data_IF_897065647265
#
_entry.id   IF_897065647265
#
_cell.length_a   1.000
_cell.length_b   1.000
_cell.length_c   1.000
_cell.angle_alpha   90.00
_cell.angle_beta   90.00
_cell.angle_gamma   90.00
#
_symmetry.space_group_name_H-M   'P 1'
#
loop_
_entity.id
_entity.type
_entity.pdbx_description
1 polymer ?
#
# COMPACT_ATOMS: atom_id res chain seq x y z
N UNK A 1 8.03 18.00 -3.21
CA UNK A 1 7.60 16.57 -4.26
C UNK A 1 7.79 15.43 -3.78
N UNK A 2 6.54 14.75 -3.58
CA UNK A 2 6.97 13.04 -3.11
C UNK A 2 8.24 12.47 -3.70
N UNK A 3 8.88 11.66 -2.68
CA UNK A 3 9.85 10.65 -2.94
C UNK A 3 9.39 9.31 -3.48
N UNK A 4 8.77 9.15 -2.47
CA UNK A 4 7.35 8.27 -3.25
C UNK A 4 5.84 8.27 -3.30
N UNK A 5 5.18 7.50 -4.36
CA UNK A 5 3.70 7.77 -4.76
C UNK A 5 3.30 6.09 -4.98
N UNK A 6 1.86 6.06 -3.94
CA UNK A 6 1.32 4.99 -4.66
C UNK A 6 -0.30 5.41 -5.06
N UNK A 7 -1.29 4.72 -6.25
CA UNK A 7 -2.37 5.50 -6.52
C UNK A 7 -3.21 3.95 -6.51
N UNK A 8 -4.09 3.57 -6.22
CA UNK A 8 -5.03 2.64 -5.96
C UNK A 8 -3.99 1.39 -5.67
N UNK A 9 -3.11 0.91 -4.99
CA UNK A 9 -2.03 0.21 -5.00
C UNK A 9 -3.18 -1.12 -4.80
N UNK A 10 -2.77 -2.04 -5.49
CA UNK A 10 -3.59 -3.46 -4.83
C UNK A 10 -2.88 -4.62 -4.99
N UNK A 11 -3.00 -5.40 -3.85
CA UNK A 11 -1.88 -6.98 -3.56
C UNK A 11 -2.68 -8.11 -3.75
N UNK A 12 -2.74 -8.51 -4.47
CA UNK A 12 -3.95 -9.73 -4.07
C UNK A 12 -3.20 -11.08 -4.04
N UNK A 13 -2.89 -11.88 -3.22
CA UNK A 13 -2.72 -13.26 -3.35
C UNK A 13 -3.97 -13.98 -2.78
N UNK A 14 -2.89 -15.78 -3.44
CA UNK A 14 -3.63 -16.49 -3.76
C UNK A 14 -5.16 -16.81 -4.98
N UNK A 15 -5.79 -17.68 -5.22
CA UNK A 15 -6.30 -17.96 -6.12
C UNK A 15 -7.56 -18.88 -6.17
N UNK A 16 -8.72 -18.40 -6.75
CA UNK A 16 -9.85 -19.30 -7.19
C UNK A 16 -11.33 -18.14 -5.55
N UNK A 17 -11.71 -18.86 -5.22
CA UNK A 17 -12.46 -18.70 -4.06
C UNK A 17 -11.15 -18.08 -2.82
N UNK A 18 -9.72 -18.51 -2.62
CA UNK A 18 -9.32 -17.79 -1.60
C UNK A 18 -8.43 -17.04 -1.92
N UNK A 19 -8.66 -16.21 -2.91
CA UNK A 19 -8.07 -14.85 -3.33
C UNK A 19 -8.58 -14.24 -2.24
N UNK A 20 -7.26 -13.04 -1.65
CA UNK A 20 -7.54 -11.65 -1.23
C UNK A 20 -6.79 -10.95 -1.37
N UNK A 21 -7.27 -9.64 -1.27
CA UNK A 21 -6.15 -8.54 -1.19
C UNK A 21 -5.04 -7.83 0.33
N UNK A 22 -4.12 -8.34 0.21
CA UNK A 22 -3.46 -8.07 1.30
C UNK A 22 -2.99 -6.54 1.24
N UNK A 23 -3.24 -5.64 0.28
CA UNK A 23 -3.05 -4.51 0.04
C UNK A 23 -4.13 -3.90 -0.54
N UNK A 24 -5.54 -3.38 -0.22
CA UNK A 24 -6.78 -3.14 -0.85
C UNK A 24 -6.79 -1.48 -1.03
N UNK A 25 -6.57 -1.40 -2.42
CA UNK A 25 -6.47 0.08 -2.79
C UNK A 25 -6.19 1.10 -2.00
N UNK A 26 -4.49 0.99 -1.71
CA UNK A 26 -4.08 1.77 -0.71
C UNK A 26 -3.75 3.10 -2.01
N UNK A 27 -3.60 4.34 -1.59
CA UNK A 27 -3.16 5.72 -1.89
C UNK A 27 -2.24 6.34 -0.86
N UNK A 28 -1.18 6.37 -1.16
CA UNK A 28 -0.31 7.11 -0.26
C UNK A 28 0.49 8.14 -0.74
N UNK A 29 1.46 9.03 -0.24
CA UNK A 29 2.94 9.21 -1.03
C UNK A 29 3.90 9.91 0.56
N UNK A 30 4.70 9.97 0.24
CA UNK A 30 5.69 10.51 1.17
C UNK A 30 6.49 11.34 0.64
N UNK A 31 7.20 12.36 1.19
CA UNK A 31 7.61 13.76 1.41
C UNK A 31 9.35 13.67 1.25
N UNK A 32 10.23 13.72 0.58
CA UNK A 32 11.29 13.64 0.87
C UNK A 32 11.83 14.14 2.29
N UNK A 33 12.49 13.50 3.51
CA UNK A 33 12.63 13.91 4.18
C UNK A 33 11.50 13.52 5.65
N UNK A 34 11.08 13.08 5.07
CA UNK A 34 9.74 12.70 5.93
C UNK A 34 9.81 11.26 6.70
N UNK A 35 9.50 11.38 8.21
CA UNK A 35 9.81 10.31 8.54
C UNK A 35 8.50 9.42 9.09
N UNK A 36 8.36 8.36 8.18
CA UNK A 36 7.22 7.78 8.41
C UNK A 36 7.13 5.88 9.26
N UNK A 37 6.32 5.59 10.07
CA UNK A 37 5.91 4.83 10.54
C UNK A 37 4.58 4.11 10.00
N UNK A 38 5.03 2.89 9.64
CA UNK A 38 3.49 2.27 9.45
C UNK A 38 3.62 0.92 10.47
N UNK A 39 2.14 0.90 11.08
CA UNK A 39 1.77 0.30 12.19
C UNK A 39 0.70 -1.03 12.05
N UNK A 40 0.23 -2.00 12.21
CA UNK A 40 -0.62 -3.23 12.16
C UNK A 40 -1.27 -3.85 13.45
N UNK A 41 -2.15 -4.35 13.78
CA UNK A 41 -2.58 -5.51 14.22
C UNK A 41 -1.67 -6.88 14.58
#
# INVERSE_FOLDING_TARGET
MAILTTENLVKTYGTGDNAFNAVDGISMSVEQGEFVAIVGQ
#
